data_IF_102383013297
#
_entry.id   IF_102383013297
#
_cell.length_a   1.000
_cell.length_b   1.000
_cell.length_c   1.000
_cell.angle_alpha   90.00
_cell.angle_beta   90.00
_cell.angle_gamma   90.00
#
_symmetry.space_group_name_H-M   'P 1'
#
loop_
_entity.id
_entity.type
_entity.pdbx_description
1 polymer ?
#
# COMPACT_ATOMS: atom_id res chain seq x y z
N UNK A 1 18.67 -13.24 1.21
CA UNK A 1 18.84 -11.86 0.33
C UNK A 1 17.76 -11.82 0.09
N UNK A 2 16.89 -10.27 0.37
CA UNK A 2 16.05 -9.47 -0.03
C UNK A 2 15.92 -9.83 -1.79
N UNK A 3 17.27 -9.84 -2.28
CA UNK A 3 16.90 -10.33 -3.99
C UNK A 3 16.74 -11.47 -4.67
N UNK A 4 17.02 -12.30 -3.45
CA UNK A 4 16.55 -14.46 -3.64
C UNK A 4 15.03 -14.41 -3.85
N UNK A 5 14.19 -13.30 -3.21
CA UNK A 5 12.39 -13.37 -3.48
C UNK A 5 12.28 -12.49 -4.49
N UNK A 6 13.02 -12.23 -5.74
CA UNK A 6 12.84 -11.02 -6.87
C UNK A 6 12.90 -12.55 -7.69
N UNK A 7 11.54 -12.36 -8.60
CA UNK A 7 11.39 -13.19 -9.55
C UNK A 7 11.35 -12.67 -11.44
N UNK A 8 12.09 -12.98 -11.38
CA UNK A 8 12.50 -12.57 -12.93
C UNK A 8 10.91 -12.82 -13.65
N UNK A 9 9.96 -12.03 -13.89
CA UNK A 9 9.14 -11.85 -14.89
C UNK A 9 8.70 -10.69 -15.88
N UNK A 10 8.45 -11.07 -17.31
CA UNK A 10 8.21 -10.33 -18.22
C UNK A 10 7.35 -9.12 -18.16
N UNK A 11 7.60 -7.65 -18.10
CA UNK A 11 6.36 -7.05 -17.92
C UNK A 11 5.80 -6.74 -19.58
N UNK A 12 4.42 -7.25 -19.14
CA UNK A 12 3.48 -7.42 -20.44
C UNK A 12 2.95 -6.12 -21.03
N UNK A 13 3.20 -4.87 -19.55
CA UNK A 13 2.51 -3.66 -20.51
C UNK A 13 3.03 -2.69 -19.32
N UNK A 14 3.43 -1.83 -19.83
CA UNK A 14 3.73 -0.30 -19.34
C UNK A 14 3.24 0.94 -19.92
N UNK A 15 2.55 1.73 -18.88
CA UNK A 15 2.43 3.03 -18.74
C UNK A 15 2.88 3.89 -18.21
N UNK A 16 2.66 5.28 -18.36
CA UNK A 16 3.24 6.24 -17.41
C UNK A 16 4.78 6.37 -17.59
N UNK A 17 5.67 5.82 -18.62
CA UNK A 17 6.99 6.06 -18.88
C UNK A 17 7.31 4.61 -17.92
N UNK A 18 7.07 3.47 -17.79
CA UNK A 18 7.33 2.56 -17.04
C UNK A 18 6.67 2.55 -15.13
N UNK A 19 6.38 3.86 -14.79
CA UNK A 19 5.86 3.75 -13.43
C UNK A 19 4.48 2.73 -13.59
N UNK A 20 3.91 2.84 -13.96
CA UNK A 20 3.00 1.27 -14.19
C UNK A 20 3.44 0.44 -14.87
N UNK A 21 3.63 -0.98 -14.47
CA UNK A 21 3.86 -2.65 -15.06
C UNK A 21 3.03 -3.53 -14.58
N UNK A 22 2.51 -3.89 -15.49
CA UNK A 22 1.78 -5.40 -15.28
C UNK A 22 2.50 -6.56 -15.93
N UNK A 23 2.37 -7.33 -15.26
CA UNK A 23 3.40 -8.86 -15.12
C UNK A 23 2.45 -10.02 -15.46
N UNK A 24 0.99 -9.74 -15.44
CA UNK A 24 0.24 -10.90 -15.50
C UNK A 24 -1.29 -10.37 -16.08
N UNK A 25 -1.47 -11.05 -16.97
CA UNK A 25 -3.12 -10.91 -17.64
C UNK A 25 -4.36 -11.50 -16.36
N UNK A 26 -5.41 -10.54 -15.88
CA UNK A 26 -6.48 -11.27 -15.25
C UNK A 26 -7.10 -12.15 -15.48
N UNK A 27 -6.72 -13.84 -14.80
CA UNK A 27 -7.42 -14.52 -14.92
C UNK A 27 -9.40 -14.55 -14.55
N UNK A 28 -10.35 -14.96 -15.38
CA UNK A 28 -11.69 -14.66 -14.96
C UNK A 28 -11.86 -15.79 -13.56
N UNK A 29 -12.53 -15.10 -12.81
CA UNK A 29 -13.06 -15.98 -11.70
C UNK A 29 -12.49 -15.12 -10.41
N UNK A 30 -10.99 -15.16 -10.72
CA UNK A 30 -9.63 -14.90 -9.70
C UNK A 30 -10.12 -13.44 -8.94
N UNK A 31 -10.01 -13.56 -7.32
CA UNK A 31 -10.34 -12.43 -6.86
C UNK A 31 -8.81 -11.71 -6.45
N UNK A 32 -8.68 -10.57 -6.67
CA UNK A 32 -7.67 -9.54 -6.44
C UNK A 32 -7.37 -8.55 -5.69
N UNK A 33 -6.82 -7.99 -5.16
CA UNK A 33 -6.52 -7.08 -4.24
C UNK A 33 -5.37 -5.72 -4.68
N UNK A 34 -6.05 -4.73 -4.22
CA UNK A 34 -5.22 -3.46 -4.38
C UNK A 34 -5.35 -3.19 -3.42
N UNK A 35 -3.57 -2.67 -2.51
CA UNK A 35 -2.98 -1.77 -1.40
C UNK A 35 -2.33 -0.96 -1.87
N UNK A 36 -2.96 0.57 -1.69
CA UNK A 36 -1.97 2.59 -1.84
C UNK A 36 -1.99 2.92 -1.24
N UNK A 37 -0.53 3.48 -1.48
CA UNK A 37 -0.03 4.34 -0.48
C UNK A 37 -0.36 5.42 -1.67
N UNK A 38 -0.48 6.93 -0.97
CA UNK A 38 -1.02 7.95 -1.17
C UNK A 38 -0.23 9.34 -1.25
N UNK A 39 0.09 10.09 -2.28
CA UNK A 39 0.91 11.09 -2.20
C UNK A 39 0.05 12.12 -2.52
N UNK A 40 0.31 13.32 -2.68
CA UNK A 40 -0.05 14.45 -3.16
C UNK A 40 0.48 14.29 -4.70
N UNK A 41 1.62 13.93 -5.28
CA UNK A 41 2.21 14.08 -6.34
C UNK A 41 2.58 15.16 -6.38
N UNK A 42 3.00 16.28 -5.63
CA UNK A 42 3.09 17.43 -5.88
C UNK A 42 4.93 17.41 -5.17
N UNK A 43 5.73 16.51 -4.00
CA UNK A 43 6.78 16.35 -3.59
C UNK A 43 7.26 15.81 -4.09
N UNK A 44 8.58 15.48 -3.28
CA UNK A 44 8.89 14.10 -3.33
C UNK A 44 8.80 13.11 -3.69
N UNK A 45 7.42 12.86 -2.41
CA UNK A 45 6.54 11.64 -2.27
C UNK A 45 5.87 11.01 -3.31
N UNK A 46 6.25 9.16 -3.96
CA UNK A 46 5.33 8.87 -4.70
C UNK A 46 4.34 8.36 -4.00
N UNK A 47 3.05 8.59 -5.53
CA UNK A 47 2.25 7.26 -4.81
C UNK A 47 2.36 5.77 -5.39
N UNK A 48 2.49 5.02 -4.79
CA UNK A 48 2.64 3.55 -5.30
C UNK A 48 1.37 2.59 -4.57
N UNK A 49 1.18 1.51 -5.27
CA UNK A 49 0.08 0.38 -5.38
C UNK A 49 0.66 -0.50 -5.99
N UNK A 50 0.38 -1.35 -5.24
CA UNK A 50 0.44 -3.19 -5.93
C UNK A 50 -0.97 -3.84 -6.04
N UNK A 51 -1.32 -4.60 -7.04
CA UNK A 51 -2.13 -5.47 -7.11
C UNK A 51 -1.70 -6.87 -6.66
N UNK A 52 -2.61 -7.55 -5.88
CA UNK A 52 -2.28 -9.41 -6.29
C UNK A 52 -2.97 -10.09 -6.45
N UNK A 53 -3.38 -11.34 -6.28
CA UNK A 53 -4.21 -12.31 -6.14
C UNK A 53 -4.43 -12.57 -4.56
N UNK A 54 -5.32 -13.67 -4.27
CA UNK A 54 -5.79 -14.06 -3.32
C UNK A 54 -4.28 -15.33 -2.73
N UNK A 55 -3.47 -15.59 -3.14
CA UNK A 55 -2.69 -16.12 -3.15
C UNK A 55 -1.52 -15.31 -2.92
N UNK A 56 -1.39 -14.32 -3.04
CA UNK A 56 -0.07 -13.56 -3.41
C UNK A 56 1.05 -13.14 -3.90
N UNK A 57 0.38 -14.02 -5.68
CA UNK A 57 0.66 -13.50 -6.68
C UNK A 57 0.87 -12.35 -7.42
N UNK A 58 2.21 -11.22 -7.09
CA UNK A 58 1.69 -10.35 -8.08
C UNK A 58 1.55 -9.86 -9.64
N UNK A 59 0.60 -9.15 -9.69
CA UNK A 59 -0.07 -8.81 -11.06
C UNK A 59 0.26 -7.91 -11.97
N UNK A 60 0.22 -6.65 -10.64
CA UNK A 60 0.92 -5.27 -11.33
C UNK A 60 1.00 -4.35 -10.18
N UNK A 61 1.66 -3.27 -10.55
CA UNK A 61 2.73 -2.30 -9.51
C UNK A 61 2.72 -0.99 -10.25
N UNK A 62 2.40 -0.04 -9.66
CA UNK A 62 2.79 1.58 -9.87
C UNK A 62 3.61 1.91 -8.66
N UNK A 63 4.34 2.84 -8.79
CA UNK A 63 5.24 3.84 -8.26
C UNK A 63 5.23 5.30 -9.14
N UNK A 64 4.43 6.09 -9.20
CA UNK A 64 4.73 7.29 -9.81
C UNK A 64 4.39 8.91 -9.14
N UNK A 65 4.21 9.78 -9.76
CA UNK A 65 3.96 10.81 -9.16
C UNK A 65 2.83 11.63 -10.37
N UNK A 66 1.48 11.22 -9.91
CA UNK A 66 0.26 11.37 -10.63
C UNK A 66 -0.31 12.46 -9.58
N UNK A 67 -1.41 13.88 -9.99
CA UNK A 67 -2.50 14.63 -9.21
C UNK A 67 -3.18 12.96 -9.13
N UNK A 68 -4.05 13.81 -7.86
CA UNK A 68 -4.91 12.89 -7.16
C UNK A 68 -5.78 12.30 -7.81
N UNK A 69 -6.35 13.16 -8.52
CA UNK A 69 -7.79 12.63 -9.64
C UNK A 69 -6.98 11.27 -10.91
N UNK A 70 -6.05 11.72 -11.20
CA UNK A 70 -5.47 10.68 -12.29
C UNK A 70 -4.54 9.48 -11.37
N UNK A 71 -4.37 9.51 -10.04
CA UNK A 71 -4.09 8.60 -9.14
C UNK A 71 -5.40 7.35 -9.24
N UNK A 72 -6.19 8.35 -8.93
CA UNK A 72 -7.79 7.37 -8.09
C UNK A 72 -8.31 6.63 -9.75
N UNK A 73 -8.00 7.41 -10.65
CA UNK A 73 -8.65 7.01 -12.39
C UNK A 73 -7.77 5.64 -12.38
N UNK A 74 -6.56 5.76 -12.66
CA UNK A 74 -5.33 4.45 -12.25
C UNK A 74 -5.92 3.51 -11.88
N UNK A 75 -6.45 3.71 -10.56
CA UNK A 75 -6.77 2.62 -9.28
C UNK A 75 -7.78 2.18 -9.55
N UNK A 76 -8.98 2.77 -9.88
CA UNK A 76 -10.57 2.50 -10.48
C UNK A 76 -10.27 1.36 -11.55
N UNK A 77 -9.46 2.41 -12.71
CA UNK A 77 -9.51 1.69 -13.87
C UNK A 77 -8.44 -0.27 -14.10
N UNK A 78 -7.56 0.31 -12.90
CA UNK A 78 -6.71 -1.11 -12.50
C UNK A 78 -7.51 -1.86 -12.03
N UNK A 79 -8.19 -1.77 -11.21
CA UNK A 79 -9.56 -2.84 -10.15
C UNK A 79 -10.49 -3.37 -10.84
N UNK A 80 -11.25 -2.29 -12.16
CA UNK A 80 -11.86 -2.83 -12.84
C UNK A 80 -11.33 -4.05 -14.26
N UNK A 81 -10.09 -3.73 -14.73
CA UNK A 81 -9.16 -4.94 -15.63
C UNK A 81 -8.94 -6.23 -14.27
N UNK A 82 -8.92 -5.98 -12.99
CA UNK A 82 -8.68 -6.97 -12.12
C UNK A 82 -9.68 -7.50 -11.79
N UNK A 83 -10.61 -7.80 -12.06
CA UNK A 83 -12.31 -8.69 -12.13
C UNK A 83 -13.08 -7.60 -10.67
N UNK A 84 -12.98 -6.16 -10.84
CA UNK A 84 -13.23 -5.25 -9.61
C UNK A 84 -12.37 -5.51 -8.35
N UNK A 85 -11.37 -5.98 -8.40
CA UNK A 85 -10.11 -5.68 -7.18
C UNK A 85 -10.90 -5.17 -5.89
N UNK A 86 -10.67 -5.75 -4.91
CA UNK A 86 -11.04 -4.69 -3.70
C UNK A 86 -9.80 -3.87 -3.89
N UNK A 87 -10.16 -2.50 -3.86
CA UNK A 87 -9.01 -1.55 -3.48
C UNK A 87 -9.24 -1.08 -1.99
N UNK A 88 -7.67 -0.74 -1.16
CA UNK A 88 -7.71 -0.48 -0.26
C UNK A 88 -6.37 0.73 -0.21
N UNK A 89 -7.03 1.86 -0.57
CA UNK A 89 -6.28 3.17 -0.41
C UNK A 89 -6.19 3.83 0.78
N UNK A 90 -4.59 4.25 1.35
CA UNK A 90 -4.33 4.95 2.86
C UNK A 90 -5.08 5.95 2.32
N UNK A 91 -5.76 5.97 4.34
CA UNK A 91 -6.66 7.00 3.58
C UNK A 91 -6.63 8.33 5.03
N UNK A 92 -5.49 8.62 5.04
CA UNK A 92 -4.73 9.44 6.01
C UNK A 92 -5.23 10.85 5.18
N UNK A 93 -5.03 11.76 5.75
CA UNK A 93 -5.17 13.03 4.68
C UNK A 93 -5.35 12.93 3.13
N UNK A 94 -3.96 13.45 2.31
CA UNK A 94 -4.89 12.85 0.96
C UNK A 94 -5.47 11.90 0.49
N UNK A 95 -4.85 10.94 1.28
CA UNK A 95 -6.02 9.32 1.03
C UNK A 95 -7.81 9.72 0.73
N UNK A 96 -7.60 10.37 1.67
CA UNK A 96 -9.39 10.65 1.62
C UNK A 96 -9.93 11.11 0.32
N UNK A 97 -9.46 11.93 -0.26
CA UNK A 97 -9.65 12.26 -1.96
C UNK A 97 -9.35 11.76 -2.61
N UNK A 98 -8.34 10.62 -3.00
CA UNK A 98 -8.72 9.18 -3.67
C UNK A 98 -9.91 8.37 -3.26
N UNK A 99 -9.95 8.16 -2.15
CA UNK A 99 -11.38 7.36 -1.94
C UNK A 99 -12.57 8.07 -2.09
N UNK A 100 -12.91 9.25 -1.77
CA UNK A 100 -13.81 9.39 -2.54
C UNK A 100 -14.04 9.82 -3.81
N UNK A 101 -13.39 10.39 -4.19
CA UNK A 101 -12.96 9.89 -6.42
C UNK A 101 -13.22 8.52 -6.08
N UNK A 102 -12.98 7.65 -5.95
CA UNK A 102 -13.41 6.49 -6.45
C UNK A 102 -14.90 6.03 -5.94
N UNK A 103 -15.26 6.32 -4.68
CA UNK A 103 -17.01 6.42 -4.49
C UNK A 103 -17.70 7.16 -5.46
N UNK A 104 -16.98 8.16 -5.98
CA UNK A 104 -18.03 8.95 -7.31
C UNK A 104 -18.12 8.47 -7.95
N UNK A 105 -16.92 7.99 -8.45
CA UNK A 105 -17.20 7.29 -9.73
C UNK A 105 -17.61 6.01 -9.17
N UNK A 106 -18.56 5.60 -8.68
CA UNK A 106 -19.02 4.29 -7.89
C UNK A 106 -18.52 3.26 -8.11
N UNK A 107 -17.05 2.89 -7.25
CA UNK A 107 -16.15 2.07 -7.15
C UNK A 107 -16.93 0.63 -6.96
N UNK A 108 -17.12 -0.55 -6.72
CA UNK A 108 -18.35 -1.21 -6.33
C UNK A 108 -17.23 -1.87 -5.11
N UNK A 109 -16.05 -2.28 -4.95
CA UNK A 109 -15.57 -2.79 -3.96
C UNK A 109 -13.86 -2.01 -3.32
N UNK A 110 -14.93 -1.57 -2.69
CA UNK A 110 -13.83 -0.77 -1.21
C UNK A 110 -13.37 -1.40 -0.33
N UNK A 111 -12.15 -0.77 0.17
CA UNK A 111 -12.13 -1.87 1.64
C UNK A 111 -12.38 -0.77 2.64
N UNK A 112 -12.99 -1.30 3.78
CA UNK A 112 -13.13 -0.18 4.92
C UNK A 112 -13.05 -0.55 6.16
N UNK A 113 -12.20 0.19 7.28
CA UNK A 113 -11.48 -0.09 7.97
C UNK A 113 -12.53 -0.04 9.57
N UNK A 114 -12.29 -0.44 10.38
CA UNK A 114 -13.22 -0.05 11.27
C UNK A 114 -12.79 0.26 12.51
N UNK A 115 -13.74 1.50 12.87
CA UNK A 115 -13.39 2.18 14.32
C UNK A 115 -14.27 1.46 15.64
N UNK A 116 -13.94 1.03 16.22
CA UNK A 116 -14.45 0.88 17.72
C UNK A 116 -15.12 2.28 18.83
N UNK A 117 -15.73 2.59 18.64
CA UNK A 117 -16.28 4.02 19.40
C UNK A 117 -17.00 3.76 20.80
N UNK A 118 -16.14 3.39 22.00
CA UNK A 118 -16.32 3.70 22.87
C UNK A 118 -17.20 4.59 23.54
N UNK A 119 -18.54 4.17 23.68
CA UNK A 119 -20.14 5.55 24.56
C UNK A 119 -20.08 5.13 25.45
N UNK A 120 -19.60 6.04 26.59
CA UNK A 120 -20.38 6.07 28.14
C UNK A 120 -21.68 5.90 28.09
N UNK A 121 -22.08 4.85 28.94
CA UNK A 121 -23.16 4.02 28.99
C UNK A 121 -24.08 3.04 28.22
N UNK A 122 -23.23 2.45 27.45
CA UNK A 122 -23.53 1.46 26.39
C UNK A 122 -22.66 0.54 26.43
N UNK A 123 -23.17 -1.03 26.73
CA UNK A 123 -22.21 -2.06 27.34
C UNK A 123 -21.54 -3.02 26.10
N UNK A 124 -22.18 -2.53 24.88
CA UNK A 124 -21.52 -2.94 23.66
C UNK A 124 -20.77 -1.66 22.99
N UNK A 125 -19.72 -1.59 22.32
CA UNK A 125 -19.07 -0.36 21.26
C UNK A 125 -20.17 -0.33 20.06
N UNK A 126 -20.09 0.85 19.85
CA UNK A 126 -20.59 1.41 18.38
C UNK A 126 -19.11 1.08 17.51
N UNK A 127 -19.80 -0.05 16.14
CA UNK A 127 -18.17 0.06 14.70
C UNK A 127 -18.91 1.20 14.40
N UNK A 128 -17.87 2.30 13.63
CA UNK A 128 -18.35 2.86 12.81
C UNK A 128 -16.99 2.29 11.30
N UNK A 129 -17.84 2.32 10.02
CA UNK A 129 -17.22 1.56 8.75
C UNK A 129 -16.46 3.09 8.37
N UNK A 130 -15.40 3.24 7.92
CA UNK A 130 -14.90 4.27 7.12
C UNK A 130 -13.72 3.79 5.83
N UNK A 131 -14.06 3.66 4.50
CA UNK A 131 -13.70 3.13 3.37
C UNK A 131 -11.90 3.71 3.57
N UNK A 132 -11.74 3.11 2.76
CA UNK A 132 -9.89 2.90 2.58
C UNK A 132 -9.03 2.52 3.80
N UNK A 133 -7.93 2.54 4.25
CA UNK A 133 -7.29 1.67 4.91
C UNK A 133 -6.39 3.11 5.84
N UNK A 134 -6.84 2.90 6.91
CA UNK A 134 -6.37 4.13 7.95
C UNK A 134 -5.24 3.28 8.59
N UNK A 135 -3.68 3.68 8.54
CA UNK A 135 -2.78 3.72 8.80
C UNK A 135 -2.51 4.00 10.55
N UNK A 136 -1.85 3.29 11.29
CA UNK A 136 -1.56 3.91 12.55
C UNK A 136 -0.49 3.17 13.06
N UNK A 137 0.32 3.75 14.03
CA UNK A 137 1.82 3.69 14.07
C UNK A 137 1.66 2.00 14.66
N UNK A 138 0.38 1.54 15.36
CA UNK A 138 0.36 0.15 15.64
C UNK A 138 0.17 -0.69 14.87
N UNK A 139 -0.42 0.25 13.82
CA UNK A 139 -0.80 -1.31 12.55
C UNK A 139 0.53 -1.38 11.74
N UNK A 140 1.03 -0.09 11.19
CA UNK A 140 2.45 -0.19 10.29
C UNK A 140 2.85 -1.03 10.45
N UNK A 141 3.68 -1.20 11.60
CA UNK A 141 4.72 -2.15 11.97
C UNK A 141 3.87 -4.04 12.14
N UNK A 142 3.00 -4.05 12.29
CA UNK A 142 1.94 -5.60 11.93
C UNK A 142 2.07 -5.40 10.58
N UNK A 143 1.80 -5.10 9.63
CA UNK A 143 1.64 -5.42 8.22
C UNK A 143 2.58 -5.20 7.80
N UNK A 144 4.04 -4.68 7.94
CA UNK A 144 5.18 -4.73 7.55
C UNK A 144 5.65 -5.98 7.84
N UNK A 145 6.06 -6.17 9.52
CA UNK A 145 6.47 -7.42 9.63
C UNK A 145 5.46 -8.88 8.79
N UNK A 146 4.02 -8.92 8.43
CA UNK A 146 3.23 -9.80 8.08
C UNK A 146 3.48 -9.95 6.53
N UNK A 147 4.36 -8.71 5.68
CA UNK A 147 4.52 -8.40 4.76
C UNK A 147 6.23 -9.46 4.62
N UNK A 148 7.10 -9.01 5.52
CA UNK A 148 8.45 -9.77 6.05
C UNK A 148 8.31 -10.98 5.76
N UNK A 149 7.83 -11.41 6.70
CA UNK A 149 7.24 -12.96 6.63
C UNK A 149 6.30 -13.79 5.65
N UNK A 150 5.73 -13.43 5.03
CA UNK A 150 5.41 -13.91 4.12
C UNK A 150 6.08 -13.87 2.59
N UNK A 151 6.90 -12.99 2.57
CA UNK A 151 7.99 -12.83 1.43
C UNK A 151 9.12 -14.08 1.98
N UNK A 152 9.12 -13.93 3.00
CA UNK A 152 10.63 -15.40 3.41
C UNK A 152 9.81 -16.89 3.78
N UNK A 153 8.78 -16.55 3.39
CA UNK A 153 7.58 -18.33 3.58
C UNK A 153 7.45 -18.08 1.85
N UNK A 154 7.41 -17.35 0.67
CA UNK A 154 7.26 -17.72 -0.59
C UNK A 154 5.74 -17.31 -0.69
N UNK A 155 5.03 -16.89 0.62
CA UNK A 155 3.61 -17.09 0.56
C UNK A 155 3.38 -15.28 -0.76
N UNK A 156 4.47 -15.12 -0.99
CA UNK A 156 4.20 -13.83 -1.53
C UNK A 156 5.03 -13.31 -2.93
N UNK A 157 4.89 -13.12 -4.08
CA UNK A 157 6.06 -13.13 -5.38
C UNK A 157 5.61 -11.60 -5.14
N UNK A 158 7.32 -11.69 -5.39
CA UNK A 158 8.17 -10.38 -5.69
C UNK A 158 8.22 -9.91 -7.16
N UNK A 159 7.60 -9.50 -8.12
CA UNK A 159 8.20 -9.11 -9.37
C UNK A 159 8.86 -7.60 -9.81
N UNK A 160 8.76 -7.04 -8.81
CA UNK A 160 8.91 -5.10 -8.57
C UNK A 160 10.46 -5.21 -7.95
N UNK A 161 11.12 -4.66 -8.90
CA UNK A 161 12.37 -4.67 -8.42
C UNK A 161 12.76 -3.46 -7.58
N UNK A 162 11.75 -1.88 -7.78
CA UNK A 162 11.72 -1.15 -7.25
C UNK A 162 11.48 -1.15 -5.71
N UNK A 163 10.69 -2.62 -5.32
CA UNK A 163 10.34 -3.06 -4.28
C UNK A 163 11.26 -3.14 -3.72
N UNK A 164 11.84 -3.51 -3.82
CA UNK A 164 13.56 -4.41 -3.58
C UNK A 164 14.47 -3.27 -3.32
N UNK A 165 14.65 -2.26 -3.99
CA UNK A 165 15.39 -1.27 -4.00
C UNK A 165 14.69 -0.65 -2.77
N UNK A 166 13.86 -0.45 -2.18
CA UNK A 166 13.04 0.40 -0.98
C UNK A 166 13.29 -0.38 0.21
N UNK A 167 13.34 -1.40 -0.30
CA UNK A 167 13.51 -2.53 0.94
C UNK A 167 14.72 -2.88 1.41
N UNK A 168 15.99 -2.71 0.88
CA UNK A 168 17.64 -2.27 1.14
C UNK A 168 17.62 -1.14 2.02
N UNK A 169 17.16 -0.35 2.27
CA UNK A 169 16.93 1.14 2.70
C UNK A 169 15.77 1.16 3.77
N UNK A 170 15.56 0.00 4.10
CA UNK A 170 14.55 -0.06 5.14
C UNK A 170 14.88 -0.72 6.15
N UNK A 171 15.06 0.26 7.63
CA UNK A 171 15.39 -0.27 9.02
C UNK A 171 14.13 -0.27 9.92
N UNK A 172 15.01 -0.92 10.95
CA UNK A 172 13.83 -0.61 12.15
C UNK A 172 14.75 0.78 13.20
N UNK A 173 13.91 1.65 13.44
CA UNK A 173 14.38 2.82 14.18
C UNK A 173 15.21 1.98 15.39
N UNK A 174 15.54 2.71 16.63
CA UNK A 174 16.25 2.56 17.85
C UNK A 174 14.80 2.05 18.64
N UNK A 175 13.77 1.99 18.49
CA UNK A 175 12.25 2.06 18.83
C UNK A 175 11.78 0.87 18.34
N UNK A 176 12.24 -0.25 17.85
CA UNK A 176 12.02 -1.30 16.58
C UNK A 176 10.45 -0.73 15.93
N UNK A 177 10.41 0.10 15.12
CA UNK A 177 9.78 0.61 14.59
C UNK A 177 10.28 0.53 12.63
N UNK A 178 9.56 0.47 11.91
CA UNK A 178 9.93 -0.06 10.84
C UNK A 178 10.00 1.06 10.00
N UNK A 179 10.97 1.66 9.13
CA UNK A 179 11.14 2.93 8.57
C UNK A 179 12.30 3.41 7.43
N UNK A 180 11.90 4.24 6.31
CA UNK A 180 13.10 4.12 5.58
C UNK A 180 14.12 5.35 6.25
N UNK A 181 15.71 4.58 5.70
CA UNK A 181 16.47 5.29 6.23
C UNK A 181 16.97 6.98 5.87
N UNK A 182 16.13 7.35 5.18
CA UNK A 182 16.37 8.52 4.48
C UNK A 182 15.31 9.14 5.86
N UNK A 183 14.11 8.83 6.04
CA UNK A 183 13.53 9.24 7.25
C UNK A 183 13.92 9.41 8.45
N UNK A 184 14.62 8.64 8.81
CA UNK A 184 15.39 8.42 10.09
C UNK A 184 16.56 9.46 10.19
N UNK A 185 17.23 9.36 8.65
CA UNK A 185 18.36 10.42 9.29
C UNK A 185 17.75 12.05 9.34
N UNK A 186 16.97 12.22 8.80
CA UNK A 186 16.35 13.74 8.51
C UNK A 186 15.52 13.93 9.76
N UNK A 187 15.42 13.19 10.68
CA UNK A 187 14.61 13.33 12.45
C UNK A 187 16.23 13.44 13.16
N UNK A 188 16.87 12.98 12.96
CA UNK A 188 18.45 12.63 13.64
C UNK A 188 19.62 13.90 13.48
N UNK A 189 19.31 14.22 12.19
CA UNK A 189 20.57 15.22 11.81
C UNK A 189 20.19 16.61 11.29
N UNK A 190 20.89 17.63 11.78
CA UNK A 190 20.98 18.84 10.84
C UNK A 190 21.98 18.83 9.70
N UNK A 191 21.56 17.94 9.13
CA UNK A 191 22.79 17.64 7.84
C UNK A 191 22.01 17.54 6.20
N UNK A 192 21.67 18.77 5.82
CA UNK A 192 20.73 19.17 4.63
C UNK A 192 21.34 17.26 3.91
N UNK A 193 19.98 16.88 3.19
CA UNK A 193 20.03 15.40 2.82
C UNK A 193 19.61 16.12 1.51
N UNK A 194 20.61 16.57 0.48
CA UNK A 194 20.44 16.82 -0.92
C UNK A 194 20.84 15.51 -1.54
N UNK A 195 20.46 14.35 -0.60
CA UNK A 195 21.29 13.21 -1.40
C UNK A 195 19.78 12.28 -2.38
N UNK A 196 19.73 12.45 -3.40
CA UNK A 196 18.94 11.58 -4.23
C UNK A 196 17.29 10.80 -3.20
N UNK A 197 16.19 11.57 -3.42
CA UNK A 197 15.34 11.38 -2.43
C UNK A 197 14.65 9.93 -2.92
N UNK A 198 14.70 9.02 -4.26
CA UNK A 198 14.18 7.99 -4.62
C UNK A 198 14.68 7.13 -4.04
N UNK A 199 15.84 6.83 -3.22
CA UNK A 199 16.31 5.28 -2.75
C UNK A 199 16.04 5.33 -1.57
N UNK A 200 15.63 5.71 -0.90
CA UNK A 200 15.03 5.87 1.09
C UNK A 200 13.30 6.28 0.96
N UNK A 201 12.76 5.88 -0.20
CA UNK A 201 11.18 5.97 0.22
C UNK A 201 10.35 4.41 0.50
N UNK A 202 9.72 5.11 1.14
CA UNK A 202 8.61 3.41 1.60
C UNK A 202 7.07 3.22 0.84
N UNK A 203 7.13 4.12 -0.05
CA UNK A 203 5.84 4.14 -0.71
C UNK A 203 5.81 2.71 -1.14
N UNK A 204 6.02 2.00 -2.07
CA UNK A 204 6.16 0.07 -2.62
C UNK A 204 5.63 -0.21 -1.47
N UNK A 205 6.47 -0.37 -0.41
CA UNK A 205 6.75 -1.47 1.34
C UNK A 205 4.85 -1.03 1.78
N UNK A 206 4.67 0.10 1.98
CA UNK A 206 2.97 0.09 2.09
C UNK A 206 1.92 -0.04 1.46
N UNK A 207 2.26 0.52 0.22
CA UNK A 207 1.03 -0.16 -0.64
C UNK A 207 1.04 -1.95 -0.81
N UNK A 208 2.46 -2.51 -1.11
CA UNK A 208 2.26 -4.02 -0.90
C UNK A 208 1.65 -4.60 0.30
N UNK A 209 2.66 -3.72 1.86
CA UNK A 209 2.23 -4.57 2.75
C UNK A 209 0.27 -4.25 3.28
N UNK A 210 0.01 -3.10 2.70
CA UNK A 210 -1.95 -3.18 2.85
C UNK A 210 -2.43 -4.45 2.15
N UNK A 211 -1.86 -4.38 0.76
CA UNK A 211 -2.50 -5.66 -0.33
C UNK A 211 -2.17 -6.95 0.16
N UNK A 212 -1.27 -6.94 0.98
CA UNK A 212 -0.72 -8.13 1.51
C UNK A 212 -1.34 -8.77 2.80
N UNK A 213 -1.99 -7.42 3.53
CA UNK A 213 -2.64 -7.92 4.40
C UNK A 213 -4.58 -7.74 3.93
N UNK A 214 -4.99 -6.95 3.11
CA UNK A 214 -6.13 -7.40 3.21
C UNK A 214 -6.65 -8.64 2.45
N UNK A 215 -5.54 -9.06 1.17
CA UNK A 215 -5.92 -10.20 0.48
C UNK A 215 -6.36 -12.19 1.34
N UNK A 216 -5.67 -11.29 2.94
CA UNK A 216 -5.90 -12.37 4.17
C UNK A 216 -7.47 -12.22 4.26
N UNK A 217 -8.05 -11.70 3.93
CA UNK A 217 -9.12 -10.80 4.79
C UNK A 217 -8.96 -10.23 6.32
N UNK A 218 -7.97 -10.06 6.66
CA UNK A 218 -7.60 -9.98 7.70
C UNK A 218 -8.82 -7.97 7.48
N UNK A 219 -9.34 -7.86 8.88
CA UNK A 219 -9.91 -6.45 9.46
C UNK A 219 -8.68 -5.39 9.88
N UNK A 220 -8.89 -4.30 9.34
CA UNK A 220 -8.13 -3.31 10.08
C UNK A 220 -8.76 -2.46 11.32
N UNK A 221 -9.04 -2.98 12.53
CA UNK A 221 -9.50 -2.53 13.06
C UNK A 221 -8.93 -1.33 14.43
N UNK A 222 -9.44 -0.10 14.00
CA UNK A 222 -9.08 0.87 15.47
C UNK A 222 -9.86 1.14 16.55
N UNK A 223 -8.90 0.72 17.85
CA UNK A 223 -9.74 1.13 18.74
C UNK A 223 -9.35 2.65 19.05
N UNK A 224 -10.35 3.49 19.30
CA UNK A 224 -10.07 5.13 19.51
C UNK A 224 -9.38 4.64 21.11
N UNK A 225 -8.87 5.64 21.81
CA UNK A 225 -8.28 5.77 23.25
C UNK A 225 -9.42 6.48 24.17
N UNK A 226 -9.70 6.76 25.00
CA UNK A 226 -10.72 7.05 25.66
C UNK A 226 -10.60 9.13 25.87
#
# INVERSE_FOLDING_TARGET
PIEDCLRDYPVIKKRFNGQYRQFLEPTPDKEYFIGADVSTGRSSDYSAFTCMDKQGEEQAVFKGRLSVDKYARLLGDTGHLFNFATIAPESNDVGLAVTSALQTEGYPKLYYYQKMLKKKGKSRPEVDKSPGWLTTQKNRSVIVEGLEQDIREDNVTVKDPFFVQEAYTFIYDGLGRPVAMGKHRANNSTVDVDLEGDVYADDSIFGKAICNHIRKGKTNVIVQPK
#
